data_IF_042200998343
#
_entry.id   IF_042200998343
#
_cell.length_a   1.000
_cell.length_b   1.000
_cell.length_c   1.000
_cell.angle_alpha   90.00
_cell.angle_beta   90.00
_cell.angle_gamma   90.00
#
_symmetry.space_group_name_H-M   'P 1'
#
loop_
_entity.id
_entity.type
_entity.pdbx_description
1 polymer ?
#
# COMPACT_ATOMS: atom_id res chain seq x y z
N UNK A 1 -58.01 70.35 4.02
CA UNK A 1 -57.25 69.50 2.82
C UNK A 1 -55.62 69.09 3.30
N UNK A 2 -55.74 67.99 4.09
CA UNK A 2 -54.40 67.90 4.28
C UNK A 2 -54.09 66.89 3.44
N UNK A 3 -52.64 66.53 3.31
CA UNK A 3 -51.90 66.08 2.03
C UNK A 3 -50.80 65.08 3.48
N UNK A 4 -50.80 63.90 3.30
CA UNK A 4 -49.75 63.31 3.82
C UNK A 4 -48.67 62.99 2.55
N UNK A 5 -47.84 63.22 3.22
CA UNK A 5 -46.70 62.54 2.05
C UNK A 5 -45.94 60.66 2.85
N UNK A 6 -46.49 60.38 1.92
CA UNK A 6 -45.49 58.45 2.33
C UNK A 6 -43.98 58.60 1.57
N UNK A 7 -43.48 58.93 3.06
CA UNK A 7 -41.79 58.62 2.67
C UNK A 7 -41.77 56.96 2.24
N UNK A 8 -41.08 56.43 0.81
CA UNK A 8 -40.96 54.90 1.24
C UNK A 8 -39.41 55.00 1.24
N UNK A 9 -39.16 54.23 2.21
CA UNK A 9 -37.83 54.10 2.28
C UNK A 9 -37.24 52.44 1.50
N UNK A 10 -36.45 52.80 0.95
CA UNK A 10 -35.74 52.11 -0.19
C UNK A 10 -34.64 51.46 1.06
N UNK A 11 -34.81 50.21 1.75
CA UNK A 11 -33.76 48.87 2.00
C UNK A 11 -32.53 48.94 1.01
N UNK A 12 -31.70 49.32 1.04
CA UNK A 12 -30.47 48.95 0.04
C UNK A 12 -30.13 47.57 0.99
N UNK A 13 -30.41 46.15 0.30
CA UNK A 13 -29.68 44.98 0.41
C UNK A 13 -28.22 45.12 -0.36
N UNK A 14 -27.03 45.53 0.67
CA UNK A 14 -26.10 45.14 0.47
C UNK A 14 -26.14 43.76 0.29
N UNK A 15 -25.08 43.18 -1.32
CA UNK A 15 -24.75 41.83 -1.37
C UNK A 15 -23.88 41.69 -0.19
N UNK A 16 -23.91 40.42 0.25
CA UNK A 16 -22.95 39.98 1.72
C UNK A 16 -22.04 39.32 0.60
N UNK A 17 -20.89 39.29 0.76
CA UNK A 17 -19.88 39.10 -0.04
C UNK A 17 -19.34 37.91 0.25
N UNK A 18 -19.89 37.04 -0.14
CA UNK A 18 -19.59 35.35 0.21
C UNK A 18 -17.67 35.18 0.20
N UNK A 19 -17.60 35.50 1.57
CA UNK A 19 -16.26 35.23 2.08
C UNK A 19 -15.82 33.67 1.53
N UNK A 20 -14.78 33.74 0.66
CA UNK A 20 -14.19 32.86 0.16
C UNK A 20 -13.78 31.79 1.01
N UNK A 21 -13.88 30.68 1.03
CA UNK A 21 -13.18 30.11 2.60
C UNK A 21 -11.94 29.76 1.75
N UNK A 22 -11.20 29.99 2.81
CA UNK A 22 -9.17 29.91 3.07
C UNK A 22 -9.27 28.74 2.03
N UNK A 23 -8.89 28.41 0.89
CA UNK A 23 -8.26 27.24 0.09
C UNK A 23 -7.83 26.46 0.71
N UNK A 24 -7.92 25.13 1.24
CA UNK A 24 -6.95 24.65 2.04
C UNK A 24 -5.52 24.57 1.30
N UNK A 25 -4.77 24.57 1.91
CA UNK A 25 -3.21 24.67 1.49
C UNK A 25 -2.54 23.07 0.64
N UNK A 26 -3.21 21.93 0.91
CA UNK A 26 -3.48 21.12 0.20
C UNK A 26 -4.13 21.16 -1.29
N UNK A 27 -4.73 21.99 -1.76
CA UNK A 27 -5.65 22.30 -2.93
C UNK A 27 -4.75 23.27 -4.20
N UNK A 28 -4.07 23.92 -3.40
CA UNK A 28 -2.94 24.98 -4.20
C UNK A 28 -2.15 24.49 -5.43
N UNK A 29 -2.32 25.51 -6.53
CA UNK A 29 -1.69 24.86 -7.53
C UNK A 29 -0.34 24.43 -7.82
N UNK A 30 0.38 25.25 -6.69
CA UNK A 30 2.34 24.59 -6.29
C UNK A 30 1.68 23.08 -5.85
N UNK A 31 0.81 22.62 -4.93
CA UNK A 31 0.80 21.68 -4.56
C UNK A 31 0.43 20.54 -5.53
N UNK A 32 -0.59 21.10 -6.56
CA UNK A 32 -1.39 20.20 -7.11
C UNK A 32 0.35 19.83 -8.14
N UNK A 33 0.89 20.59 -8.65
CA UNK A 33 2.16 20.52 -9.25
C UNK A 33 3.20 19.32 -8.70
N UNK A 34 3.69 19.52 -7.75
CA UNK A 34 4.71 19.18 -7.29
C UNK A 34 3.96 17.22 -6.56
N UNK A 35 2.71 17.35 -7.14
CA UNK A 35 1.85 15.76 -6.77
C UNK A 35 1.99 14.98 -8.37
N UNK A 36 1.81 15.95 -9.71
CA UNK A 36 2.17 15.61 -10.41
C UNK A 36 3.27 15.34 -10.89
N UNK A 37 4.23 15.76 -9.91
CA UNK A 37 5.80 15.64 -10.20
C UNK A 37 6.38 14.05 -9.56
N UNK A 38 5.64 13.44 -8.33
CA UNK A 38 5.88 12.40 -7.94
C UNK A 38 7.11 11.06 -8.76
N UNK A 39 5.99 10.89 -10.09
CA UNK A 39 6.69 10.11 -10.65
C UNK A 39 7.72 9.97 -11.86
N UNK A 40 8.26 11.35 -11.75
CA UNK A 40 8.80 11.70 -12.35
C UNK A 40 10.67 11.85 -12.41
N UNK A 41 10.95 11.03 -13.39
CA UNK A 41 12.78 9.66 -13.35
C UNK A 41 13.46 10.56 -12.60
N UNK A 42 13.63 11.56 -12.78
CA UNK A 42 14.67 12.69 -12.27
C UNK A 42 14.75 12.99 -10.56
N UNK A 43 13.34 12.85 -10.01
CA UNK A 43 12.74 13.36 -9.09
C UNK A 43 12.16 12.14 -8.04
N UNK A 44 11.99 11.17 -8.71
CA UNK A 44 11.42 10.02 -7.56
C UNK A 44 12.11 9.72 -6.63
N UNK A 45 13.65 9.25 -6.81
CA UNK A 45 14.58 8.97 -5.59
C UNK A 45 14.33 9.75 -4.44
N UNK A 46 13.95 11.62 -4.65
CA UNK A 46 13.44 12.18 -3.17
C UNK A 46 12.30 12.17 -3.19
N UNK A 47 10.91 12.10 -3.93
CA UNK A 47 9.83 12.17 -3.67
C UNK A 47 9.29 10.99 -3.33
N UNK A 48 9.66 9.39 -3.62
CA UNK A 48 9.41 8.44 -2.30
C UNK A 48 9.68 8.29 -1.16
N UNK A 49 11.23 9.40 -0.72
CA UNK A 49 11.27 9.35 0.73
C UNK A 49 10.72 10.79 1.40
N UNK A 50 10.03 11.65 0.70
CA UNK A 50 9.26 12.86 1.22
C UNK A 50 8.00 12.67 1.06
N UNK A 51 7.04 11.85 0.70
CA UNK A 51 5.39 11.71 0.69
C UNK A 51 4.51 12.41 1.72
N UNK A 52 4.88 12.80 2.49
CA UNK A 52 4.33 13.68 3.43
C UNK A 52 4.95 15.28 3.41
N UNK A 53 5.81 15.55 2.90
CA UNK A 53 5.61 17.18 2.50
C UNK A 53 4.95 17.41 0.99
N UNK A 54 4.50 15.93 0.22
CA UNK A 54 3.19 16.53 -1.06
C UNK A 54 2.19 15.78 -0.27
N UNK A 55 1.40 15.38 0.16
CA UNK A 55 0.43 14.79 0.70
C UNK A 55 0.03 15.22 1.51
N UNK A 56 -1.49 15.32 2.16
CA UNK A 56 -2.07 14.91 3.28
C UNK A 56 -1.67 13.43 3.75
N UNK A 57 -1.57 13.57 5.59
CA UNK A 57 -0.96 12.47 5.41
C UNK A 57 -1.36 12.44 7.24
N UNK A 58 -2.05 10.81 7.05
CA UNK A 58 -2.40 10.01 8.76
C UNK A 58 -1.45 9.37 9.66
N UNK A 59 -1.48 9.69 10.50
CA UNK A 59 0.21 9.18 11.47
C UNK A 59 -0.48 7.65 11.67
N UNK A 60 0.30 6.58 11.60
CA UNK A 60 0.10 5.22 12.40
C UNK A 60 1.41 5.49 13.67
N UNK A 61 0.67 5.34 14.46
CA UNK A 61 1.44 5.77 15.56
C UNK A 61 2.10 4.41 16.14
N UNK A 62 3.87 4.86 16.49
CA UNK A 62 4.19 3.02 17.58
C UNK A 62 4.57 2.96 18.60
N UNK A 63 4.75 2.13 19.64
CA UNK A 63 5.01 2.48 20.73
C UNK A 63 5.61 2.81 21.68
N UNK A 64 6.71 3.53 20.84
CA UNK A 64 8.30 3.49 21.62
C UNK A 64 9.23 2.21 22.43
N UNK A 65 8.58 1.06 22.26
CA UNK A 65 9.10 -0.09 22.89
C UNK A 65 9.02 -0.45 21.61
N UNK A 66 10.44 -1.19 20.78
CA UNK A 66 10.70 -1.29 19.54
C UNK A 66 11.38 -2.83 19.78
N UNK A 67 10.64 -3.61 18.93
CA UNK A 67 11.08 -5.16 19.23
C UNK A 67 12.58 -5.21 18.27
N UNK A 68 13.52 -5.52 19.30
CA UNK A 68 14.83 -5.13 18.76
C UNK A 68 15.57 -6.56 18.09
N UNK A 69 15.81 -6.43 16.93
CA UNK A 69 16.84 -7.52 16.10
C UNK A 69 17.93 -7.20 15.99
N UNK A 70 18.64 -7.74 16.83
CA UNK A 70 20.04 -8.09 16.73
C UNK A 70 20.74 -7.84 15.50
N UNK A 71 21.69 -7.10 15.35
CA UNK A 71 22.61 -6.87 14.00
C UNK A 71 23.92 -7.86 14.01
N UNK A 72 24.05 -8.50 13.03
CA UNK A 72 25.30 -9.19 12.18
C UNK A 72 26.52 -8.10 12.47
N UNK A 73 27.74 -8.44 12.33
CA UNK A 73 28.87 -7.28 12.36
C UNK A 73 29.32 -8.16 11.24
N UNK A 74 28.94 -9.28 10.82
CA UNK A 74 29.73 -9.61 9.40
C UNK A 74 29.35 -8.70 7.90
N UNK A 75 30.48 -8.69 7.30
CA UNK A 75 30.07 -8.36 5.88
C UNK A 75 29.38 -9.51 5.40
N UNK A 76 27.89 -8.50 4.67
CA UNK A 76 26.96 -9.40 3.86
C UNK A 76 27.23 -9.09 2.12
N UNK A 77 28.09 -10.81 1.80
CA UNK A 77 28.07 -10.34 0.28
C UNK A 77 27.73 -11.83 -0.25
N UNK A 78 26.79 -11.09 -1.54
CA UNK A 78 26.05 -11.87 -2.36
C UNK A 78 26.34 -11.77 -4.19
N UNK A 79 26.83 -13.14 -4.94
CA UNK A 79 26.60 -12.59 -6.28
C UNK A 79 25.33 -13.19 -6.90
N UNK A 80 24.66 -13.31 -7.90
CA UNK A 80 23.79 -13.60 -8.59
C UNK A 80 23.96 -13.70 -9.89
N UNK A 81 23.20 -14.88 -10.71
CA UNK A 81 23.40 -14.95 -12.06
C UNK A 81 22.17 -14.58 -12.84
N UNK A 82 22.48 -13.89 -13.46
CA UNK A 82 20.47 -13.28 -14.29
C UNK A 82 21.20 -13.62 -15.99
N UNK A 83 20.52 -14.03 -16.97
CA UNK A 83 20.78 -14.29 -18.00
C UNK A 83 22.18 -14.21 -18.77
N UNK A 84 22.70 -15.40 -18.05
CA UNK A 84 24.27 -15.74 -17.86
C UNK A 84 25.01 -14.99 -17.72
N UNK A 85 24.88 -13.65 -17.02
CA UNK A 85 25.63 -12.99 -16.47
C UNK A 85 25.47 -12.89 -14.82
N UNK A 86 26.70 -12.66 -14.36
CA UNK A 86 26.94 -12.96 -13.06
C UNK A 86 27.20 -11.06 -12.44
N UNK A 87 26.81 -10.51 -11.28
CA UNK A 87 26.83 -9.24 -10.51
C UNK A 87 26.54 -9.73 -8.94
N UNK A 88 27.55 -8.61 -8.84
CA UNK A 88 27.83 -8.40 -7.68
C UNK A 88 26.66 -7.99 -6.70
N UNK A 89 26.59 -7.47 -5.66
CA UNK A 89 25.58 -7.25 -4.90
C UNK A 89 25.30 -5.91 -5.29
N UNK A 90 26.57 -4.90 -5.51
CA UNK A 90 26.81 -3.07 -5.11
C UNK A 90 26.32 -3.03 -6.67
N UNK A 91 26.54 -3.95 -7.79
CA UNK A 91 26.16 -3.90 -9.64
C UNK A 91 24.69 -4.24 -9.26
N UNK A 92 23.99 -5.07 -8.69
CA UNK A 92 22.20 -5.22 -8.48
C UNK A 92 21.63 -3.92 -7.72
N UNK A 93 22.60 -3.24 -6.95
CA UNK A 93 21.56 -1.84 -6.30
C UNK A 93 22.25 -0.99 -7.07
N UNK A 94 22.84 -0.64 -7.69
CA UNK A 94 23.12 0.42 -8.42
C UNK A 94 21.87 0.45 -9.96
N UNK A 95 22.03 -0.75 -10.80
CA UNK A 95 21.45 -1.14 -11.72
C UNK A 95 19.76 -0.91 -11.69
N UNK A 96 19.83 -1.18 -10.27
CA UNK A 96 17.68 -1.75 -10.15
C UNK A 96 17.58 -0.54 -8.87
N UNK A 97 17.91 1.06 -9.03
CA UNK A 97 17.86 1.78 -8.39
C UNK A 97 17.33 2.18 -6.89
N UNK A 98 18.31 0.71 -6.36
CA UNK A 98 17.93 0.66 -5.02
C UNK A 98 17.99 2.05 -3.75
N UNK A 99 17.63 1.91 -3.11
CA UNK A 99 17.72 3.76 -2.04
C UNK A 99 17.99 2.45 -0.84
N UNK A 100 17.54 1.30 -0.17
CA UNK A 100 17.51 0.74 1.06
C UNK A 100 17.37 -0.94 0.82
N UNK A 101 18.30 -1.68 1.16
CA UNK A 101 17.90 -2.71 1.35
C UNK A 101 18.24 -3.43 2.73
N UNK A 102 17.53 -4.38 3.26
CA UNK A 102 17.43 -5.32 3.95
C UNK A 102 17.65 -6.48 4.06
N UNK A 103 18.15 -7.00 4.64
CA UNK A 103 17.98 -9.15 4.92
C UNK A 103 18.17 -8.98 6.20
N UNK A 104 17.00 -9.79 6.81
CA UNK A 104 16.82 -10.64 8.13
C UNK A 104 16.96 -11.95 7.80
N UNK A 105 17.73 -12.73 8.82
CA UNK A 105 17.45 -14.37 8.48
C UNK A 105 17.51 -14.80 10.05
N UNK A 106 16.95 -15.82 10.50
CA UNK A 106 16.53 -16.28 11.95
C UNK A 106 16.31 -14.90 12.66
N UNK A 107 15.36 -14.21 12.48
CA UNK A 107 15.32 -12.51 13.73
C UNK A 107 16.55 -11.67 13.57
N UNK A 108 17.45 -12.01 12.99
CA UNK A 108 18.64 -11.04 13.43
C UNK A 108 19.07 -10.81 11.87
N UNK A 109 19.08 -9.31 11.70
CA UNK A 109 19.97 -8.45 10.77
C UNK A 109 20.69 -8.89 10.02
N UNK A 110 21.26 -9.08 8.85
CA UNK A 110 22.40 -9.95 8.32
C UNK A 110 22.75 -8.90 7.23
N UNK A 111 21.74 -7.60 6.70
CA UNK A 111 22.50 -6.75 5.99
C UNK A 111 21.71 -5.57 6.14
N UNK A 112 22.03 -4.47 5.96
CA UNK A 112 21.05 -2.97 5.85
C UNK A 112 21.87 -2.27 5.21
N UNK A 113 21.61 -1.55 4.55
CA UNK A 113 21.92 -0.59 3.45
C UNK A 113 21.77 0.34 3.49
N UNK A 114 21.71 1.53 2.86
CA UNK A 114 21.06 2.61 2.81
C UNK A 114 22.04 3.56 1.61
N UNK A 115 21.37 3.83 0.37
CA UNK A 115 21.95 4.75 -0.50
C UNK A 115 21.04 5.93 -0.78
N UNK A 116 21.56 7.28 -1.81
CA UNK A 116 20.76 8.14 -2.05
C UNK A 116 20.29 9.28 -0.86
N UNK A 117 21.05 9.26 0.02
CA UNK A 117 20.92 10.22 1.07
C UNK A 117 19.76 9.38 1.91
N UNK A 118 19.37 8.33 1.59
CA UNK A 118 18.70 7.46 2.76
C UNK A 118 19.46 7.48 4.09
N UNK A 119 18.38 6.96 5.23
CA UNK A 119 19.06 6.97 6.72
C UNK A 119 18.20 5.81 7.19
N UNK A 120 18.40 5.33 8.27
CA UNK A 120 17.64 4.57 9.20
C UNK A 120 15.82 5.23 9.90
N UNK A 121 16.18 6.47 10.04
CA UNK A 121 14.85 7.63 9.96
C UNK A 121 13.57 7.61 8.66
N UNK A 122 14.85 7.52 7.63
CA UNK A 122 13.75 7.83 6.41
C UNK A 122 12.39 6.84 6.09
N UNK A 123 11.48 7.43 5.64
CA UNK A 123 10.32 6.66 5.33
C UNK A 123 9.92 6.92 4.02
N UNK A 124 10.28 5.19 3.38
CA UNK A 124 9.47 5.58 2.16
C UNK A 124 8.31 4.72 2.07
N UNK A 125 8.03 5.51 0.86
CA UNK A 125 6.81 4.74 0.08
C UNK A 125 6.32 3.16 -0.11
N UNK A 126 5.65 2.57 -0.19
CA UNK A 126 5.35 0.99 0.16
C UNK A 126 5.06 0.95 -1.46
N UNK A 127 4.35 2.07 -2.12
CA UNK A 127 3.20 1.67 -3.36
C UNK A 127 2.44 0.47 -2.82
N UNK A 128 2.22 -0.34 -4.03
CA UNK A 128 1.70 -1.39 -4.00
C UNK A 128 1.73 -3.09 -2.64
N UNK A 129 2.68 -2.51 -2.01
CA UNK A 129 3.11 -3.53 -0.46
C UNK A 129 1.72 -3.37 0.32
N UNK A 130 1.69 -1.93 0.09
CA UNK A 130 -0.11 -1.17 1.20
C UNK A 130 -0.92 -2.95 1.28
N UNK A 131 -1.30 -2.92 -0.34
CA UNK A 131 -2.33 -4.23 -0.03
C UNK A 131 -2.37 -5.30 0.65
N UNK A 132 -0.71 -5.92 0.83
CA UNK A 132 -0.84 -6.63 1.68
C UNK A 132 -0.66 -6.23 3.44
N UNK A 133 -0.33 -4.92 3.40
CA UNK A 133 -0.94 -4.56 5.42
C UNK A 133 -2.66 -4.46 4.83
N UNK A 134 -2.82 -4.18 4.08
CA UNK A 134 -4.17 -3.98 3.98
C UNK A 134 -5.31 -5.17 4.53
N UNK A 135 -4.51 -5.98 3.23
CA UNK A 135 -5.39 -7.47 3.65
C UNK A 135 -5.27 -7.65 5.05
N UNK A 136 -4.03 -7.86 6.06
CA UNK A 136 -3.28 -7.93 7.28
C UNK A 136 -4.49 -7.48 8.15
N UNK A 137 -4.92 -6.35 7.77
CA UNK A 137 -6.17 -5.41 8.76
C UNK A 137 -7.65 -6.22 8.67
N UNK A 138 -7.69 -6.67 7.43
CA UNK A 138 -9.02 -7.17 6.95
C UNK A 138 -8.90 -8.41 7.67
N UNK A 139 -7.97 -9.30 7.78
CA UNK A 139 -7.70 -10.50 8.87
C UNK A 139 -7.91 -10.30 10.26
N UNK A 140 -7.31 -9.19 10.45
CA UNK A 140 -7.66 -9.08 12.49
C UNK A 140 -9.20 -8.37 12.76
N UNK A 141 -9.16 -7.57 11.51
CA UNK A 141 -10.79 -6.97 11.66
C UNK A 141 -12.08 -8.72 11.24
N UNK A 142 -11.87 -9.31 10.69
CA UNK A 142 -12.48 -10.79 10.72
C UNK A 142 -12.28 -11.59 11.83
N UNK A 143 -11.35 -11.64 12.35
CA UNK A 143 -10.94 -12.59 13.92
C UNK A 143 -11.71 -11.58 15.12
N UNK A 144 -11.57 -10.04 14.94
CA UNK A 144 -12.56 -9.53 15.82
C UNK A 144 -14.37 -9.85 15.60
N UNK A 145 -14.42 -10.11 14.86
CA UNK A 145 -15.95 -10.33 14.42
C UNK A 145 -16.06 -8.86 13.73
N UNK A 146 -15.58 -7.64 13.50
CA UNK A 146 -15.77 -6.46 13.12
C UNK A 146 -16.31 -6.69 11.18
N UNK A 147 -15.80 -7.55 10.79
CA UNK A 147 -16.48 -8.26 9.19
C UNK A 147 -16.91 -9.80 9.73
N UNK A 148 -17.87 -9.75 9.31
CA UNK A 148 -18.56 -11.42 10.02
C UNK A 148 -18.29 -12.85 9.03
N UNK A 149 -17.90 -12.10 7.61
CA UNK A 149 -17.28 -13.03 7.10
C UNK A 149 -16.77 -12.59 5.78
N UNK A 150 -15.75 -13.00 5.04
CA UNK A 150 -15.04 -12.39 3.74
C UNK A 150 -15.67 -12.89 2.28
N UNK A 151 -16.93 -13.38 2.40
CA UNK A 151 -17.48 -14.60 1.79
C UNK A 151 -18.89 -12.91 1.88
N UNK A 152 -18.96 -12.12 2.83
CA UNK A 152 -20.23 -10.83 2.97
C UNK A 152 -19.95 -10.44 1.53
N UNK A 153 -21.17 -9.68 1.10
CA UNK A 153 -21.19 -8.69 -0.25
C UNK A 153 -20.21 -7.40 0.40
N UNK A 154 -19.76 -6.56 -0.61
CA UNK A 154 -19.29 -5.41 -0.10
C UNK A 154 -20.56 -4.66 -0.03
N UNK A 155 -21.80 -4.04 -0.15
CA UNK A 155 -22.60 -3.60 -0.16
C UNK A 155 -23.07 -3.51 1.22
N UNK A 156 -22.94 -4.79 1.93
CA UNK A 156 -23.53 -5.09 3.75
C UNK A 156 -22.49 -4.13 4.10
N UNK A 157 -21.23 -3.32 3.96
CA UNK A 157 -20.67 -2.49 4.44
C UNK A 157 -20.60 -1.57 4.04
N UNK A 158 -20.85 -1.14 2.68
CA UNK A 158 -20.77 -0.13 2.03
C UNK A 158 -22.22 0.28 1.32
N UNK A 159 -23.34 0.33 1.78
CA UNK A 159 -25.00 0.24 0.99
C UNK A 159 -24.83 1.57 -0.22
N UNK A 160 -23.90 2.15 -0.38
CA UNK A 160 -23.70 3.07 -1.09
C UNK A 160 -22.93 2.64 -2.33
N UNK A 161 -22.51 1.47 -2.62
CA UNK A 161 -22.28 0.79 -3.72
C UNK A 161 -23.33 -0.23 -4.77
N UNK A 162 -24.31 0.14 -4.23
CA UNK A 162 -25.33 -0.58 -4.63
C UNK A 162 -25.48 0.04 -6.12
N UNK A 163 -25.42 -0.88 -7.34
CA UNK A 163 -26.21 0.18 -8.41
C UNK A 163 -24.26 0.09 -9.06
N UNK A 164 -23.45 -0.17 -8.51
CA UNK A 164 -22.35 0.00 -8.46
C UNK A 164 -21.57 -1.35 -9.18
N UNK A 165 -20.47 -1.26 -10.25
CA UNK A 165 -19.55 -2.35 -10.45
C UNK A 165 -19.33 -3.67 -9.62
N UNK A 166 -19.51 -2.64 -8.08
CA UNK A 166 -19.23 -3.80 -6.94
C UNK A 166 -20.23 -4.52 -6.21
N UNK A 167 -21.37 -4.10 -7.08
CA UNK A 167 -22.60 -4.72 -6.50
C UNK A 167 -22.46 -6.69 -6.48
N UNK A 168 -22.56 -7.11 -5.49
CA UNK A 168 -22.91 -8.65 -5.51
C UNK A 168 -21.55 -8.93 -5.49
N UNK A 169 -20.20 -8.22 -5.18
CA UNK A 169 -18.58 -8.95 -5.62
C UNK A 169 -18.60 -8.61 -3.92
N UNK A 170 -17.87 -9.62 -3.09
CA UNK A 170 -17.52 -10.44 -1.74
C UNK A 170 -16.18 -9.37 -1.53
N UNK A 171 -15.82 -9.11 -0.49
CA UNK A 171 -14.83 -8.86 0.00
C UNK A 171 -13.41 -10.25 -0.18
N UNK A 172 -14.06 -11.28 -0.09
CA UNK A 172 -13.27 -12.30 -1.04
C UNK A 172 -12.29 -12.14 -2.17
N UNK A 173 -13.93 -11.64 -2.75
CA UNK A 173 -13.43 -11.62 -4.76
C UNK A 173 -12.68 -9.86 -4.01
N UNK A 174 -12.09 -9.71 -3.61
CA UNK A 174 -11.58 -8.14 -3.72
C UNK A 174 -10.00 -8.66 -3.30
N UNK A 175 -9.65 -8.94 -2.11
CA UNK A 175 -8.97 -9.39 -1.93
C UNK A 175 -8.08 -10.60 -2.97
N UNK A 176 -8.88 -11.56 -3.73
CA UNK A 176 -7.87 -12.21 -4.66
C UNK A 176 -8.28 -11.25 -6.17
N UNK A 177 -8.41 -9.97 -5.95
CA UNK A 177 -8.69 -8.90 -7.43
C UNK A 177 -9.21 -9.94 -8.51
N UNK A 178 -10.51 -10.08 -7.93
CA UNK A 178 -11.31 -10.59 -8.85
C UNK A 178 -12.96 -10.41 -8.85
N UNK A 179 -12.94 -9.22 -8.38
CA UNK A 179 -14.18 -8.07 -8.55
C UNK A 179 -15.19 -8.46 -9.29
N UNK A 180 -14.67 -8.39 -10.53
CA UNK A 180 -15.39 -8.33 -11.66
C UNK A 180 -15.11 -6.87 -12.33
N UNK A 181 -15.02 -5.81 -11.89
CA UNK A 181 -14.81 -4.08 -12.12
C UNK A 181 -14.63 -4.27 -13.37
N UNK A 182 -14.83 -3.33 -14.18
CA UNK A 182 -13.74 -2.73 -15.27
C UNK A 182 -12.64 -2.01 -14.85
N UNK A 183 -11.39 -2.15 -14.59
CA UNK A 183 -10.65 -1.77 -14.39
C UNK A 183 -9.44 -1.98 -15.04
N UNK A 184 -9.04 -1.18 -15.60
CA UNK A 184 -7.63 -0.93 -16.51
C UNK A 184 -6.57 -0.23 -15.90
N UNK A 185 -5.42 -1.08 -14.83
CA UNK A 185 -4.32 -1.01 -14.03
C UNK A 185 -2.72 -1.00 -15.04
N UNK A 186 -2.95 0.42 -16.06
CA UNK A 186 -1.68 0.76 -16.88
C UNK A 186 -1.30 2.09 -15.98
N UNK A 187 0.09 1.21 -16.15
CA UNK A 187 1.01 2.54 -15.24
C UNK A 187 1.48 3.62 -16.16
N UNK A 188 0.63 3.97 -17.36
CA UNK A 188 1.59 4.99 -17.85
C UNK A 188 0.64 6.22 -17.53
N UNK A 189 1.00 7.10 -16.95
CA UNK A 189 0.92 8.09 -16.29
C UNK A 189 0.33 9.19 -17.56
N UNK A 190 0.47 9.38 -18.58
CA UNK A 190 0.52 10.07 -19.50
C UNK A 190 -0.87 9.70 -20.15
N UNK A 191 -1.41 8.88 -20.32
CA UNK A 191 -2.20 8.05 -21.32
C UNK A 191 -3.52 8.11 -20.22
N UNK A 192 -4.89 8.76 -21.07
CA UNK A 192 -6.00 8.24 -20.61
C UNK A 192 -7.00 6.80 -19.52
N UNK A 193 -6.82 6.29 -18.73
CA UNK A 193 -6.92 5.05 -18.16
C UNK A 193 -8.11 5.31 -16.59
N UNK A 194 -8.34 4.52 -16.37
CA UNK A 194 -9.56 4.78 -15.35
C UNK A 194 -8.34 4.92 -13.70
N UNK A 195 -7.17 4.25 -14.20
CA UNK A 195 -6.01 4.60 -13.15
C UNK A 195 -5.76 5.78 -13.54
N UNK A 196 -5.46 6.43 -14.02
CA UNK A 196 -4.84 7.81 -14.20
C UNK A 196 -6.09 9.00 -13.96
N UNK A 197 -7.09 8.57 -14.23
CA UNK A 197 -8.19 9.31 -14.21
C UNK A 197 -8.55 9.92 -12.69
N UNK A 198 -8.59 8.61 -12.28
CA UNK A 198 -9.23 8.24 -10.28
C UNK A 198 -7.45 9.02 -9.34
N UNK A 199 -6.03 8.79 -10.13
CA UNK A 199 -4.82 9.32 -9.56
C UNK A 199 -5.13 10.66 -9.92
N UNK A 200 -5.36 11.50 -10.57
CA UNK A 200 -4.97 12.72 -11.21
C UNK A 200 -6.40 13.37 -10.31
N UNK A 201 -7.68 12.95 -10.07
CA UNK A 201 -8.64 13.73 -9.34
C UNK A 201 -8.64 13.84 -7.75
N UNK A 202 -8.16 12.24 -7.58
CA UNK A 202 -8.30 11.73 -6.03
C UNK A 202 -6.95 11.71 -5.53
N UNK A 203 -5.44 11.58 -6.08
CA UNK A 203 -4.53 12.05 -5.19
C UNK A 203 -3.86 13.51 -5.72
N UNK A 204 -3.88 13.76 -7.02
CA UNK A 204 -3.37 15.00 -7.37
C UNK A 204 -4.20 16.08 -7.24
N UNK A 205 -5.60 16.15 -7.49
CA UNK A 205 -6.45 17.44 -6.78
C UNK A 205 -7.02 17.63 -5.89
N UNK A 206 -7.02 16.17 -5.24
CA UNK A 206 -8.35 16.20 -4.32
C UNK A 206 -9.79 16.47 -4.67
N UNK A 207 -10.19 16.00 -5.66
CA UNK A 207 -11.57 16.26 -6.62
C UNK A 207 -12.87 15.43 -6.15
N UNK A 208 -12.05 13.85 -5.22
CA UNK A 208 -12.80 12.98 -4.94
C UNK A 208 -12.26 12.19 -4.69
N UNK A 209 -12.72 11.01 -3.67
CA UNK A 209 -12.43 10.07 -3.49
C UNK A 209 -11.99 8.47 -3.83
N UNK A 210 -11.29 7.67 -3.52
CA UNK A 210 -11.34 6.32 -4.12
C UNK A 210 -12.89 5.89 -3.69
N UNK A 211 -13.02 6.02 -3.23
CA UNK A 211 -14.85 5.08 -2.76
C UNK A 211 -15.69 6.10 -3.05
N UNK A 212 -15.37 7.09 -3.46
CA UNK A 212 -16.70 8.12 -4.39
C UNK A 212 -16.58 7.62 -5.73
N UNK A 213 -15.37 7.22 -6.37
CA UNK A 213 -15.52 6.87 -7.63
C UNK A 213 -15.83 5.26 -7.39
N UNK A 214 -15.58 4.22 -6.74
CA UNK A 214 -15.94 2.87 -6.76
C UNK A 214 -17.63 2.97 -6.52
N UNK A 215 -18.19 3.78 -6.01
CA UNK A 215 -19.62 3.60 -5.52
C UNK A 215 -19.84 4.69 -7.03
N UNK A 216 -20.09 5.59 -7.61
CA UNK A 216 -20.82 6.36 -8.38
C UNK A 216 -20.11 6.20 -10.17
N UNK A 217 -18.74 5.92 -10.81
CA UNK A 217 -18.73 5.84 -11.78
C UNK A 217 -18.05 4.11 -11.95
N UNK A 218 -18.30 3.04 -10.94
CA UNK A 218 -17.24 1.80 -11.33
C UNK A 218 -18.59 1.35 -12.08
N UNK A 219 -17.83 0.66 -13.39
CA UNK A 219 -18.71 -0.48 -14.08
C UNK A 219 -18.26 -1.67 -14.12
N UNK A 220 -19.51 -2.79 -14.23
CA UNK A 220 -19.11 -4.14 -13.91
C UNK A 220 -18.55 -4.89 -15.55
N UNK A 221 -17.71 -5.42 -15.54
CA UNK A 221 -16.86 -6.12 -17.03
C UNK A 221 -17.27 -7.40 -16.99
N UNK A 222 -17.22 -8.63 -15.73
CA UNK A 222 -17.16 -9.62 -15.48
C UNK A 222 -18.17 -9.60 -14.38
N UNK A 223 -18.04 -11.12 -14.13
CA UNK A 223 -19.25 -11.94 -12.99
C UNK A 223 -17.81 -11.98 -11.98
N UNK A 224 -17.82 -11.03 -10.73
CA UNK A 224 -17.21 -11.08 -9.33
C UNK A 224 -16.46 -12.87 -9.22
N UNK A 225 -15.48 -13.39 -9.11
CA UNK A 225 -14.64 -14.39 -8.97
C UNK A 225 -14.16 -15.20 -10.07
N UNK A 226 -14.72 -14.55 -11.48
CA UNK A 226 -14.06 -15.26 -12.72
C UNK A 226 -12.94 -15.07 -12.92
N UNK A 227 -12.51 -13.89 -13.37
CA UNK A 227 -11.51 -13.42 -13.79
C UNK A 227 -10.55 -12.54 -12.72
N UNK A 228 -8.85 -12.90 -12.83
CA UNK A 228 -8.01 -12.17 -12.02
C UNK A 228 -7.72 -10.81 -13.08
N UNK A 229 -8.02 -9.32 -12.27
CA UNK A 229 -7.87 -8.45 -12.91
C UNK A 229 -7.30 -7.15 -11.62
N UNK A 230 -5.79 -7.48 -12.08
CA UNK A 230 -5.44 -6.54 -10.55
C UNK A 230 -5.36 -5.19 -10.61
N UNK A 231 -5.63 -4.75 -9.49
CA UNK A 231 -6.86 -3.47 -8.95
C UNK A 231 -6.35 -2.65 -7.75
N UNK A 232 -5.80 -1.56 -7.96
CA UNK A 232 -6.03 -0.77 -6.92
C UNK A 232 -7.05 0.09 -6.02
N UNK A 233 -8.23 -0.52 -7.12
CA UNK A 233 -9.52 0.24 -6.43
C UNK A 233 -10.17 -0.51 -5.83
N UNK A 234 -10.08 -1.80 -5.95
CA UNK A 234 -10.62 -3.11 -4.77
C UNK A 234 -9.95 -2.99 -3.98
N UNK A 235 -8.23 -2.90 -3.62
CA UNK A 235 -7.42 -2.57 -2.40
C UNK A 235 -8.06 -1.59 -1.71
N UNK A 236 -8.79 -0.19 -2.43
CA UNK A 236 -9.00 1.16 -1.57
C UNK A 236 -10.66 0.56 -1.18
N UNK A 237 -10.96 -0.27 -1.80
CA UNK A 237 -12.63 -0.51 -1.34
C UNK A 237 -12.44 -1.20 0.04
N UNK A 238 -11.77 -2.24 -0.44
CA UNK A 238 -11.20 -2.98 0.99
C UNK A 238 -10.57 -2.54 2.09
N UNK A 239 -10.29 -1.15 2.14
CA UNK A 239 -10.15 0.06 3.07
C UNK A 239 -11.31 0.90 3.70
N UNK A 240 -11.84 1.06 2.92
CA UNK A 240 -13.60 1.65 3.35
C UNK A 240 -14.34 0.56 3.95
N UNK A 241 -14.11 -0.42 3.41
CA UNK A 241 -14.95 -1.60 4.16
C UNK A 241 -14.04 -1.55 5.70
N UNK A 242 -12.96 -1.89 5.72
CA UNK A 242 -12.35 -1.78 7.19
C UNK A 242 -12.82 -0.37 7.93
N UNK A 243 -12.49 0.90 7.60
CA UNK A 243 -12.84 1.82 8.39
C UNK A 243 -14.30 1.92 9.00
N UNK A 244 -15.31 1.43 8.09
CA UNK A 244 -16.80 1.26 8.19
C UNK A 244 -16.83 0.52 9.57
N UNK A 245 -15.92 -1.17 8.66
CA UNK A 245 -16.77 -2.07 10.25
C UNK A 245 -15.93 -1.99 11.27
N UNK A 246 -14.75 -1.29 11.46
CA UNK A 246 -14.33 -1.08 12.35
C UNK A 246 -14.61 0.36 13.43
N UNK A 247 -15.37 0.97 12.92
CA UNK A 247 -15.66 2.40 13.34
C UNK A 247 -14.45 3.18 13.41
N UNK A 248 -13.44 3.21 12.82
CA UNK A 248 -12.54 3.91 13.15
C UNK A 248 -11.87 4.38 12.05
N UNK A 249 -10.08 5.11 11.80
CA UNK A 249 -9.92 5.53 11.19
C UNK A 249 -8.55 4.52 10.52
N UNK A 250 -9.21 4.11 9.63
CA UNK A 250 -7.54 3.06 9.72
C UNK A 250 -6.14 3.33 9.97
N UNK A 251 -5.63 3.83 9.64
CA UNK A 251 -3.89 4.36 10.67
C UNK A 251 -3.89 4.36 12.03
N UNK A 252 -5.46 4.56 13.08
CA UNK A 252 -5.62 4.87 14.13
C UNK A 252 -5.85 2.93 14.63
N UNK A 253 -6.48 2.29 14.03
CA UNK A 253 -6.76 0.97 13.71
C UNK A 253 -5.38 0.16 13.62
N UNK A 254 -4.98 -0.07 12.69
CA UNK A 254 -3.60 -0.26 12.51
C UNK A 254 -2.59 0.31 13.82
N UNK A 255 -2.49 1.16 14.28
CA UNK A 255 -1.30 1.65 14.99
C UNK A 255 -2.01 1.05 16.27
N UNK A 256 -3.30 0.37 16.61
CA UNK A 256 -3.47 -0.55 17.90
C UNK A 256 -3.34 -1.62 17.68
N UNK A 257 -3.91 -2.29 16.70
CA UNK A 257 -3.77 -4.00 15.78
C UNK A 257 -2.54 -4.38 15.45
N UNK A 258 -1.74 -3.51 14.89
CA UNK A 258 -0.71 -4.18 13.99
C UNK A 258 1.03 -3.40 14.53
N UNK A 259 1.00 -2.58 14.66
CA UNK A 259 1.99 -1.29 15.15
C UNK A 259 2.25 -0.87 16.27
N UNK A 260 2.11 -0.82 17.05
CA UNK A 260 2.23 -0.87 18.81
C UNK A 260 2.72 -2.54 18.72
N UNK A 261 1.65 -3.02 18.88
CA UNK A 261 1.71 -4.49 19.38
C UNK A 261 3.06 -5.46 18.52
N UNK A 262 3.41 -4.95 17.62
CA UNK A 262 4.57 -6.02 16.59
C UNK A 262 5.82 -5.21 17.14
N UNK A 263 5.82 -3.64 18.06
CA UNK A 263 7.10 -3.40 18.24
C UNK A 263 7.65 -2.29 17.23
N UNK A 264 6.88 -1.90 16.41
CA UNK A 264 7.25 -0.75 15.24
C UNK A 264 7.82 0.31 15.79
N UNK A 265 9.65 0.77 15.61
CA UNK A 265 10.66 1.36 15.99
C UNK A 265 10.04 2.59 15.80
N UNK A 266 9.42 3.06 14.31
CA UNK A 266 8.91 4.46 14.13
C UNK A 266 7.95 4.65 13.94
N UNK A 267 7.01 6.04 13.95
CA UNK A 267 5.41 5.98 13.44
C UNK A 267 5.91 5.91 11.44
N UNK A 268 4.91 5.30 11.65
CA UNK A 268 4.51 4.94 10.27
C UNK A 268 3.38 6.22 9.21
N UNK A 269 2.85 6.00 8.41
CA UNK A 269 2.32 7.21 8.01
C UNK A 269 1.28 6.48 6.57
N UNK A 270 -0.28 6.83 6.25
CA UNK A 270 -0.64 6.98 5.22
C UNK A 270 -0.73 8.26 4.44
N UNK A 271 -0.24 8.17 3.84
CA UNK A 271 -1.05 9.38 2.39
C UNK A 271 -2.18 8.87 2.25
N UNK A 272 -3.07 10.33 2.21
CA UNK A 272 -4.85 10.45 1.97
C UNK A 272 -4.57 11.08 0.25
N UNK A 273 -6.24 10.16 -0.21
CA UNK A 273 -6.93 11.04 -0.96
C UNK A 273 -7.62 11.64 -1.21
N UNK A 274 -6.70 13.06 -0.11
CA UNK A 274 -7.72 14.48 0.06
C UNK A 274 -7.20 14.73 1.26
N UNK A 275 -7.92 16.09 1.69
CA UNK A 275 -7.59 17.09 2.41
C UNK A 275 -7.42 16.41 3.63
N UNK A 276 -7.40 16.80 5.14
CA UNK A 276 -7.10 15.79 6.07
C UNK A 276 -8.50 15.63 6.60
N UNK A 277 -9.63 16.52 6.24
CA UNK A 277 -10.97 17.00 6.70
C UNK A 277 -11.54 15.41 6.45
N UNK A 278 -11.52 15.29 4.84
CA UNK A 278 -12.61 15.01 4.04
C UNK A 278 -11.41 13.24 3.53
N UNK A 279 -9.96 13.44 3.13
CA UNK A 279 -9.33 12.21 2.85
C UNK A 279 -9.36 11.21 3.37
N UNK A 280 -9.48 10.39 3.10
CA UNK A 280 -9.29 8.67 3.63
C UNK A 280 -7.62 8.24 3.59
N UNK A 281 -7.22 7.01 4.11
CA UNK A 281 -5.98 6.54 3.59
C UNK A 281 -5.72 6.10 2.13
N UNK A 282 -4.81 5.69 1.78
CA UNK A 282 -4.87 5.73 0.05
C UNK A 282 -4.65 3.90 0.80
N UNK A 283 -5.53 2.87 0.83
CA UNK A 283 -5.05 2.07 1.18
C UNK A 283 -4.24 0.85 0.27
N UNK A 284 -4.23 1.17 -0.94
CA UNK A 284 -4.01 0.62 -2.19
C UNK A 284 -2.54 0.99 -2.57
N UNK A 285 -1.79 1.68 -1.83
CA UNK A 285 -0.67 1.99 -2.26
C UNK A 285 0.58 3.18 -1.60
N UNK A 286 -0.26 3.39 -0.43
CA UNK A 286 -0.34 4.85 0.17
C UNK A 286 0.35 5.22 1.70
N UNK A 287 1.28 3.70 1.58
CA UNK A 287 1.73 3.28 3.29
C UNK A 287 3.44 3.40 3.35
N UNK A 288 3.72 4.37 4.51
CA UNK A 288 5.03 5.24 4.15
C UNK A 288 5.74 4.46 5.91
N UNK A 289 6.92 3.57 5.80
CA UNK A 289 7.45 3.01 6.83
C UNK A 289 9.37 2.92 6.64
N UNK A 290 9.75 2.68 8.03
CA UNK A 290 11.21 2.89 7.70
C UNK A 290 11.43 1.23 7.19
N UNK A 291 13.17 1.20 7.03
CA UNK A 291 12.93 0.06 6.38
C UNK A 291 12.89 -1.22 7.20
N UNK A 292 13.50 -1.24 8.55
CA UNK A 292 13.16 -1.84 9.39
C UNK A 292 12.08 -1.89 9.49
N UNK A 293 11.14 -1.52 9.78
CA UNK A 293 9.64 -1.53 10.11
C UNK A 293 8.62 -2.27 9.04
N UNK A 294 9.16 -2.19 8.08
CA UNK A 294 9.19 -3.07 6.73
C UNK A 294 9.59 -4.27 6.95
N UNK A 295 10.58 -4.82 7.47
CA UNK A 295 11.57 -6.02 7.83
C UNK A 295 10.82 -6.86 9.24
N UNK A 296 9.99 -5.86 10.47
CA UNK A 296 9.23 -6.16 11.04
C UNK A 296 8.03 -6.48 10.56
N UNK A 297 7.77 -6.18 9.59
CA UNK A 297 6.42 -6.31 9.29
C UNK A 297 6.64 -7.66 8.54
N UNK A 298 7.63 -7.99 7.71
CA UNK A 298 7.54 -9.47 6.98
C UNK A 298 7.82 -10.27 8.11
N UNK A 299 8.97 -10.27 8.76
CA UNK A 299 9.34 -10.79 9.87
C UNK A 299 8.15 -11.22 10.75
N UNK A 300 6.96 -10.78 11.38
CA UNK A 300 6.09 -11.01 11.69
C UNK A 300 4.92 -11.87 10.92
N UNK A 301 4.87 -11.79 9.44
CA UNK A 301 4.07 -12.21 8.59
C UNK A 301 5.13 -13.84 8.78
N UNK A 302 6.32 -13.68 8.58
CA UNK A 302 6.89 -15.07 8.56
C UNK A 302 6.82 -15.84 9.65
N UNK A 303 6.65 -15.70 10.87
CA UNK A 303 6.93 -16.14 12.39
C UNK A 303 5.34 -16.73 12.96
N UNK A 304 4.25 -16.58 11.00
CA UNK A 304 2.34 -16.66 11.52
C UNK A 304 2.16 -15.90 12.08
N UNK A 305 2.07 -14.42 11.82
CA UNK A 305 1.53 -13.10 12.64
C UNK A 305 1.97 -13.25 14.04
N UNK A 306 3.15 -13.92 14.37
CA UNK A 306 3.64 -13.56 15.75
C UNK A 306 4.52 -12.48 15.65
N UNK A 307 4.61 -11.48 16.82
CA UNK A 307 6.16 -10.38 17.01
C UNK A 307 6.09 -10.38 18.19
N UNK A 308 7.46 -10.08 18.75
CA UNK A 308 7.97 -9.72 19.86
C UNK A 308 7.10 -10.37 20.88
N UNK A 309 6.84 -11.67 20.87
CA UNK A 309 6.26 -12.43 21.81
C UNK A 309 4.76 -12.48 21.80
N UNK A 310 4.58 -12.02 21.10
CA UNK A 310 2.61 -11.45 20.57
C UNK A 310 2.26 -12.28 19.41
N UNK A 311 1.16 -12.61 19.74
CA UNK A 311 0.29 -12.76 18.59
C UNK A 311 -0.61 -11.70 18.25
N UNK A 312 -0.08 -11.10 17.12
CA UNK A 312 -0.18 -10.15 16.58
C UNK A 312 -1.45 -10.12 15.45
N UNK A 313 -1.44 -11.14 14.18
CA UNK A 313 -2.01 -11.46 13.40
C UNK A 313 -1.88 -12.97 13.37
N UNK A 314 -3.80 -13.05 13.16
CA UNK A 314 -4.39 -14.55 13.66
C UNK A 314 -3.57 -15.50 12.63
N UNK A 315 -3.40 -16.39 13.16
CA UNK A 315 -2.29 -17.44 12.50
C UNK A 315 -3.02 -18.06 10.98
N UNK A 316 -4.23 -18.35 11.43
CA UNK A 316 -5.10 -18.96 10.31
C UNK A 316 -5.08 -18.03 9.02
N UNK A 317 -5.40 -16.87 9.14
CA UNK A 317 -5.23 -15.60 8.17
C UNK A 317 -3.88 -15.71 7.73
N UNK A 318 -2.51 -15.79 8.50
CA UNK A 318 -1.55 -15.52 7.53
C UNK A 318 -1.16 -16.92 6.94
N UNK A 319 -1.57 -18.28 7.46
CA UNK A 319 -1.95 -19.28 6.62
C UNK A 319 -2.75 -19.39 5.25
N UNK A 320 -3.68 -18.65 5.30
CA UNK A 320 -4.58 -18.58 4.08
C UNK A 320 -4.22 -17.46 3.49
N UNK A 321 -3.51 -16.48 3.58
CA UNK A 321 -3.21 -15.20 2.75
C UNK A 321 -1.76 -15.67 1.98
N UNK A 322 -0.95 -16.52 2.59
CA UNK A 322 0.20 -16.86 2.08
C UNK A 322 0.63 -18.32 1.87
N UNK A 323 -0.22 -19.27 1.77
CA UNK A 323 0.20 -20.89 1.92
C UNK A 323 -1.37 -20.66 1.44
N UNK A 324 -1.56 -21.45 0.07
CA UNK A 324 -2.57 -22.70 -0.71
C UNK A 324 -2.23 -22.47 -1.73
N UNK A 325 -3.08 -22.94 -2.69
CA UNK A 325 -3.00 -23.05 -4.07
C UNK A 325 -2.63 -21.38 -4.80
N UNK A 326 -2.00 -21.37 -5.44
CA UNK A 326 -1.40 -20.42 -5.91
C UNK A 326 -1.99 -20.59 -7.30
N UNK A 327 -3.41 -19.53 -7.16
CA UNK A 327 -4.25 -19.38 -8.17
C UNK A 327 -3.41 -18.69 -9.09
N UNK A 328 -3.81 -18.60 -10.51
CA UNK A 328 -2.62 -18.20 -11.55
C UNK A 328 -3.51 -16.91 -11.66
N UNK A 329 -2.34 -15.97 -12.04
CA UNK A 329 -2.72 -14.52 -12.25
C UNK A 329 -3.06 -14.74 -13.77
N UNK A 330 -2.90 -15.41 -14.43
CA UNK A 330 -2.86 -15.37 -15.76
C UNK A 330 -1.87 -16.07 -17.00
N UNK A 331 -1.83 -16.46 -18.22
CA UNK A 331 -0.54 -17.04 -18.99
C UNK A 331 0.62 -16.45 -19.34
N UNK A 332 1.51 -16.84 -18.89
CA UNK A 332 2.84 -16.53 -18.98
C UNK A 332 3.52 -15.87 -17.36
N UNK A 333 2.84 -15.73 -16.46
CA UNK A 333 3.23 -14.50 -15.13
C UNK A 333 3.68 -16.11 -14.26
N UNK A 334 4.64 -15.27 -13.91
CA UNK A 334 5.62 -16.35 -12.76
C UNK A 334 5.31 -17.05 -11.49
N UNK A 335 4.01 -15.56 -11.08
CA UNK A 335 3.38 -15.65 -9.60
C UNK A 335 2.12 -16.23 -9.92
N UNK A 336 1.79 -16.85 -8.60
CA UNK A 336 0.09 -16.79 -8.44
C UNK A 336 -0.40 -15.09 -7.30
N UNK A 337 -1.15 -15.29 -6.81
CA UNK A 337 -1.81 -14.19 -6.11
C UNK A 337 -2.98 -14.65 -5.25
N UNK A 338 -2.93 -14.74 -4.15
CA UNK A 338 -3.77 -15.12 -2.80
C UNK A 338 -4.08 -13.97 -1.62
N UNK A 339 -5.22 -13.52 -1.22
CA UNK A 339 -5.24 -12.17 -0.39
C UNK A 339 -4.40 -11.21 -0.21
N UNK A 340 -4.00 -10.50 -1.67
CA UNK A 340 -3.14 -9.14 -1.64
C UNK A 340 -2.00 -9.62 -1.49
N UNK A 341 -1.55 -10.97 -0.87
CA UNK A 341 0.14 -11.11 -1.43
C UNK A 341 0.34 -11.86 -2.71
N UNK A 342 1.20 -12.17 -3.81
CA UNK A 342 1.83 -12.54 -4.67
C UNK A 342 2.67 -14.06 -3.44
N UNK A 343 2.47 -14.95 -4.77
CA UNK A 343 2.72 -16.51 -4.01
C UNK A 343 3.75 -17.00 -5.23
N UNK A 344 5.10 -17.29 -5.27
CA UNK A 344 5.82 -17.76 -6.22
C UNK A 344 5.58 -19.26 -6.57
N UNK A 345 4.88 -19.77 -7.39
CA UNK A 345 4.81 -21.14 -8.07
C UNK A 345 6.10 -22.46 -7.25
N UNK A 346 5.76 -23.59 -7.21
CA UNK A 346 6.76 -24.58 -6.56
C UNK A 346 7.63 -24.00 -4.97
N UNK A 347 7.17 -23.20 -4.61
CA UNK A 347 7.63 -22.71 -3.22
C UNK A 347 6.94 -22.25 -2.24
N UNK A 348 7.36 -22.06 -0.90
CA UNK A 348 6.15 -21.41 0.33
C UNK A 348 6.67 -19.95 0.22
N UNK A 349 7.54 -19.55 -0.42
CA UNK A 349 7.99 -17.85 -0.56
C UNK A 349 6.83 -16.95 -0.96
N UNK A 350 6.77 -16.24 -0.55
CA UNK A 350 5.81 -14.86 -1.05
C UNK A 350 6.35 -13.43 -0.81
N UNK A 351 5.31 -12.60 -1.37
CA UNK A 351 5.90 -11.33 -1.33
C UNK A 351 4.59 -10.69 -1.43
N UNK A 352 4.65 -9.13 -1.08
CA UNK A 352 4.61 -7.82 -1.29
C UNK A 352 5.24 -7.23 -2.15
N UNK A 353 4.56 -6.98 -3.23
CA UNK A 353 4.88 -6.19 -4.11
C UNK A 353 4.38 -4.49 -4.71
N UNK A 354 5.48 -3.84 -5.01
CA UNK A 354 4.95 -2.35 -5.20
C UNK A 354 5.57 -1.68 -5.95
N UNK A 355 4.92 -0.74 -7.46
CA UNK A 355 5.39 0.06 -8.31
C UNK A 355 7.21 0.07 -7.92
N UNK A 356 7.80 0.53 -9.54
CA UNK A 356 9.16 1.11 -9.00
C UNK A 356 9.74 0.49 -8.04
N UNK A 357 9.81 -1.28 -8.03
CA UNK A 357 10.61 -2.37 -7.39
C UNK A 357 10.82 -2.59 -6.07
N UNK A 358 9.67 -1.60 -5.61
CA UNK A 358 9.38 -1.79 -3.50
C UNK A 358 9.31 -3.63 -3.64
N UNK A 359 9.43 -4.05 -2.52
CA UNK A 359 9.44 -5.47 -2.20
C UNK A 359 9.71 -5.70 -0.65
N UNK A 360 8.93 -6.62 0.14
CA UNK A 360 9.08 -7.22 1.24
C UNK A 360 8.80 -9.14 0.78
N UNK A 361 10.08 -9.66 0.51
CA UNK A 361 10.05 -11.03 -0.24
C UNK A 361 10.50 -12.38 1.30
N UNK A 362 9.28 -12.96 1.52
CA UNK A 362 9.37 -13.53 2.64
C UNK A 362 9.65 -15.18 1.75
N UNK A 363 10.70 -15.84 2.59
CA UNK A 363 11.18 -17.08 2.77
C UNK A 363 10.72 -17.91 3.80
N UNK A 364 9.59 -19.09 4.08
CA UNK A 364 9.15 -20.03 5.02
C UNK A 364 10.83 -20.91 5.12
N UNK A 365 11.44 -21.49 3.94
CA UNK A 365 12.31 -23.12 4.06
C UNK A 365 13.34 -22.18 4.81
N UNK A 366 13.71 -20.91 4.24
CA UNK A 366 15.06 -20.67 5.11
C UNK A 366 14.96 -19.55 6.31
N UNK A 367 13.83 -19.31 7.03
CA UNK A 367 13.34 -18.26 7.87
C UNK A 367 14.19 -16.66 7.08
N UNK A 368 13.80 -16.34 5.96
CA UNK A 368 14.66 -15.11 5.58
C UNK A 368 13.41 -14.41 5.39
N UNK A 369 13.83 -13.05 5.37
CA UNK A 369 13.18 -11.70 5.12
C UNK A 369 13.67 -10.54 3.97
N UNK A 370 13.33 -10.18 2.92
CA UNK A 370 14.17 -9.10 1.73
C UNK A 370 13.45 -8.07 1.87
N UNK A 371 13.54 -6.82 2.41
CA UNK A 371 13.07 -6.07 1.80
C UNK A 371 13.85 -5.02 1.17
N UNK A 372 13.30 -4.78 -0.18
CA UNK A 372 14.10 -3.84 -1.15
C UNK A 372 13.12 -2.75 -1.88
N UNK A 373 14.09 -1.44 -1.12
CA UNK A 373 12.95 -0.02 -1.36
C UNK A 373 14.08 0.67 -2.62
N UNK A 374 13.30 0.93 -3.45
CA UNK A 374 14.02 1.78 -4.62
C UNK A 374 12.99 2.89 -5.65
N UNK A 375 13.69 3.20 -6.21
CA UNK A 375 13.71 4.25 -7.40
C UNK A 375 13.58 4.07 -8.67
N UNK A 376 13.48 3.23 -9.40
CA UNK A 376 13.74 2.75 -10.73
C UNK A 376 12.41 3.58 -11.46
N UNK A 377 13.44 4.23 -12.65
CA UNK A 377 12.76 4.76 -14.07
C UNK A 377 11.42 4.46 -14.10
N UNK A 378 11.28 2.61 -14.47
CA UNK A 378 10.50 2.38 -15.13
C UNK A 378 9.34 1.61 -14.00
N UNK A 379 7.86 1.89 -13.60
CA UNK A 379 7.37 1.66 -12.59
C UNK A 379 7.04 -0.01 -12.36
N UNK A 380 7.42 -0.51 -13.46
CA UNK A 380 6.94 -2.51 -13.40
C UNK A 380 8.62 -2.74 -14.55
N UNK A 381 8.45 -4.41 -14.26
CA UNK A 381 9.07 -4.79 -15.16
C UNK A 381 10.66 -5.62 -13.96
N UNK A 382 11.21 -5.79 -14.91
CA UNK A 382 12.63 -6.96 -14.19
C UNK A 382 12.43 -7.52 -12.78
N UNK A 383 10.74 -8.13 -12.63
CA UNK A 383 11.09 -8.80 -11.47
C UNK A 383 11.13 -10.41 -11.77
N UNK A 384 11.78 -11.16 -12.93
CA UNK A 384 12.67 -11.89 -13.46
C UNK A 384 14.01 -11.84 -12.10
N UNK A 385 14.71 -10.77 -12.39
CA UNK A 385 16.05 -10.60 -12.13
C UNK A 385 15.86 -10.11 -10.49
N UNK A 386 15.15 -9.46 -9.99
CA UNK A 386 14.98 -9.65 -8.22
C UNK A 386 14.98 -11.05 -7.95
N UNK A 387 13.48 -11.87 -8.62
CA UNK A 387 13.72 -13.52 -7.63
C UNK A 387 14.82 -13.79 -8.09
N UNK A 388 15.93 -13.80 -9.59
CA UNK A 388 17.03 -14.34 -9.02
C UNK A 388 18.10 -13.96 -8.08
N UNK A 389 17.97 -12.63 -7.56
CA UNK A 389 18.45 -12.27 -6.58
C UNK A 389 18.12 -12.78 -5.42
N UNK A 390 16.96 -12.22 -4.51
CA UNK A 390 16.09 -13.36 -3.79
C UNK A 390 16.70 -14.44 -3.76
N UNK A 391 16.86 -15.38 -4.54
CA UNK A 391 17.15 -17.10 -4.77
C UNK A 391 18.54 -17.10 -4.56
N UNK A 392 19.25 -16.34 -5.10
CA UNK A 392 20.62 -15.84 -4.16
C UNK A 392 20.91 -15.78 -2.80
N UNK A 393 20.08 -14.67 -2.35
CA UNK A 393 20.19 -14.20 -1.19
C UNK A 393 20.02 -15.89 -0.20
N UNK A 394 18.63 -15.74 -0.53
CA UNK A 394 18.50 -17.49 0.77
C UNK A 394 19.19 -18.34 0.22
N UNK A 395 19.51 -19.04 -1.02
CA UNK A 395 20.23 -19.62 -1.04
C UNK A 395 22.01 -20.03 -0.27
N UNK A 396 22.18 -18.92 0.05
CA UNK A 396 23.31 -18.36 0.96
C UNK A 396 23.28 -19.34 2.35
N UNK A 397 21.76 -19.50 3.28
CA UNK A 397 21.32 -19.33 4.18
C UNK A 397 20.75 -20.71 4.17
N UNK A 398 20.32 -21.29 3.09
CA UNK A 398 19.95 -23.13 2.40
C UNK A 398 20.87 -23.87 3.42
N UNK A 399 21.89 -23.52 3.07
CA UNK A 399 23.40 -24.17 3.18
C UNK A 399 23.95 -24.61 4.66
N UNK A 400 23.36 -23.55 5.90
CA UNK A 400 23.49 -24.10 7.21
C UNK A 400 22.29 -24.57 8.28
N UNK A 401 21.63 -25.32 7.37
CA UNK A 401 20.73 -26.21 7.91
C UNK A 401 21.25 -27.83 7.93
#
# INVERSE_FOLDING_TARGET
MLFAFVAAAISLLSPCAATAQPSSPWTTPTMIEGRNQVFHPGLNFLTFQHMDQLFATRVVRASGKPWILPKEQESFDVSYTYEGKTYALDQFLEKTSTNALLVINNQRIVAEIYRNGSNEETRFISWSMAKSITSTLIGIALSEGKIESIDDPVTKYLPEMEGSGYQGATIRHLLMMRSGVDWLEIYRFKEPTQLTEVHDNSLVAYKYRFCDYAAKQSMRKTAPGTEFNYSTLDASVLGCILERAVGMKGADYMAEKVWKPAGMERDGYWIMDGPPEVGREFFGAGFNATLRDYGRFGLMILNGGGADGKQVVPIDWVKQATGGVHEPTGPGRPTGYQYDWWTIPDSKAFMAVGLHHQFIYVDPDTHTVIVKLSATPKPVGDQPEHLAFFGAVVAKFAKTQ
#
